data_IF_659549536667
#
_entry.id   IF_659549536667
#
_cell.length_a   1.000
_cell.length_b   1.000
_cell.length_c   1.000
_cell.angle_alpha   90.00
_cell.angle_beta   90.00
_cell.angle_gamma   90.00
#
_symmetry.space_group_name_H-M   'P 1'
#
loop_
_entity.id
_entity.type
_entity.pdbx_description
1 polymer ?
#
# COMPACT_ATOMS: atom_id res chain seq x y z
N UNK A 1 3.69 23.44 16.56
CA UNK A 1 2.78 24.04 17.42
C UNK A 1 2.25 23.72 18.61
N UNK A 2 1.68 24.44 19.90
CA UNK A 2 1.57 24.01 20.87
C UNK A 2 0.46 22.84 21.23
N UNK A 3 0.53 22.03 22.26
CA UNK A 3 -0.37 20.96 22.66
C UNK A 3 -2.08 21.57 23.20
N UNK A 4 -1.85 23.43 23.60
CA UNK A 4 -2.66 23.89 23.76
C UNK A 4 -4.02 23.96 22.34
N UNK A 5 -3.61 24.20 21.42
CA UNK A 5 -4.33 24.25 20.39
C UNK A 5 -5.09 22.93 19.13
N UNK A 6 -4.52 21.78 19.84
CA UNK A 6 -5.16 20.37 19.56
C UNK A 6 -6.33 20.22 20.37
N UNK A 7 -6.69 20.27 21.56
CA UNK A 7 -7.82 20.38 22.36
C UNK A 7 -8.64 20.84 21.81
N UNK A 8 -8.71 22.53 21.78
CA UNK A 8 -9.43 23.48 21.21
C UNK A 8 -10.38 23.11 19.70
N UNK A 9 -9.37 22.46 18.68
CA UNK A 9 -9.92 21.97 17.64
C UNK A 9 -11.03 20.72 17.93
N UNK A 10 -10.86 19.89 18.44
CA UNK A 10 -12.10 19.03 18.54
C UNK A 10 -13.18 19.39 19.15
N UNK A 11 -13.15 20.10 19.77
CA UNK A 11 -14.53 20.03 20.98
C UNK A 11 -14.82 20.86 19.93
N UNK A 12 -14.50 22.97 19.63
CA UNK A 12 -15.04 23.42 18.46
C UNK A 12 -15.93 22.79 17.25
N UNK A 13 -15.94 21.74 16.57
CA UNK A 13 -15.96 21.47 15.52
C UNK A 13 -17.22 20.47 15.70
N UNK A 14 -17.61 20.18 17.28
CA UNK A 14 -18.72 19.67 17.58
C UNK A 14 -20.51 21.23 17.19
N UNK A 15 -20.25 21.94 16.92
CA UNK A 15 -21.11 22.79 17.01
C UNK A 15 -21.18 23.67 15.97
N UNK A 16 -20.21 24.09 14.84
CA UNK A 16 -20.52 25.15 13.28
C UNK A 16 -20.11 24.10 12.13
N UNK A 17 -21.15 23.21 12.36
CA UNK A 17 -21.51 22.83 10.56
C UNK A 17 -22.31 24.12 9.71
N UNK A 18 -21.67 24.41 9.33
CA UNK A 18 -22.36 25.84 8.25
C UNK A 18 -22.61 25.07 7.00
N UNK A 19 -23.61 25.60 6.30
CA UNK A 19 -24.49 24.55 5.11
C UNK A 19 -23.86 24.99 4.00
N UNK A 20 -22.65 25.52 3.99
CA UNK A 20 -21.95 26.71 2.57
C UNK A 20 -21.34 25.26 1.99
N UNK A 21 -20.34 24.56 2.47
CA UNK A 21 -19.36 23.63 2.18
C UNK A 21 -20.03 22.23 1.59
N UNK A 22 -21.44 21.84 1.97
CA UNK A 22 -21.83 20.60 1.43
C UNK A 22 -21.14 20.35 -0.06
N UNK A 23 -20.82 21.45 -0.80
CA UNK A 23 -21.45 20.98 -2.12
C UNK A 23 -19.76 20.73 -2.35
N UNK A 24 -18.52 20.68 -2.09
CA UNK A 24 -17.98 20.26 -2.84
C UNK A 24 -17.09 19.04 -1.95
N UNK A 25 -17.54 18.90 -0.98
CA UNK A 25 -17.37 17.10 -0.72
C UNK A 25 -18.64 16.10 -1.28
N UNK A 26 -18.01 15.60 -2.17
CA UNK A 26 -18.74 14.33 -2.96
C UNK A 26 -19.08 13.68 -1.39
N UNK A 27 -19.75 13.66 -0.37
CA UNK A 27 -20.30 12.84 0.49
C UNK A 27 -19.89 11.38 0.13
N UNK A 28 -18.50 10.63 0.27
CA UNK A 28 -18.64 9.20 0.42
C UNK A 28 -19.33 8.90 0.92
N UNK A 29 -19.72 7.31 1.16
CA UNK A 29 -20.62 6.65 2.10
C UNK A 29 -19.64 6.09 3.25
N UNK A 30 -19.55 6.91 4.05
CA UNK A 30 -18.58 6.74 5.22
C UNK A 30 -18.08 4.38 4.95
N UNK A 31 -19.11 3.80 4.39
CA UNK A 31 -18.61 2.49 3.85
C UNK A 31 -17.66 2.26 2.79
N UNK A 32 -17.58 3.06 2.38
CA UNK A 32 -16.12 2.61 1.11
C UNK A 32 -14.97 1.96 1.96
N UNK A 33 -14.45 2.86 3.19
CA UNK A 33 -13.24 1.99 3.96
C UNK A 33 -13.65 0.70 4.32
N UNK A 34 -15.05 0.63 5.23
CA UNK A 34 -15.28 -0.62 5.75
C UNK A 34 -15.25 -1.68 5.08
N UNK A 35 -14.47 -3.19 5.31
CA UNK A 35 -14.53 -4.18 4.36
C UNK A 35 -15.91 -4.47 4.76
N UNK A 36 -16.46 -5.25 3.53
CA UNK A 36 -18.05 -5.37 3.51
C UNK A 36 -18.29 -6.68 3.14
N UNK A 37 -19.64 -7.50 3.69
CA UNK A 37 -19.93 -9.05 3.23
C UNK A 37 -19.64 -9.25 1.77
N UNK A 38 -18.81 -10.59 1.39
CA UNK A 38 -19.05 -11.03 -0.18
C UNK A 38 -19.48 -12.22 0.05
N UNK A 39 -19.89 -12.98 -1.08
CA UNK A 39 -19.90 -14.56 -1.28
C UNK A 39 -18.53 -14.77 -1.91
N UNK A 40 -18.44 -15.84 -1.25
CA UNK A 40 -17.31 -16.84 -1.03
C UNK A 40 -16.76 -17.56 -2.65
N UNK A 41 -16.29 -17.68 -3.46
CA UNK A 41 -16.25 -18.15 -4.69
C UNK A 41 -16.33 -20.00 -4.42
N UNK A 42 -16.86 -20.85 -4.95
CA UNK A 42 -17.07 -22.07 -5.01
C UNK A 42 -15.29 -22.76 -4.75
N UNK A 43 -14.44 -22.28 -5.49
CA UNK A 43 -13.17 -22.65 -5.39
C UNK A 43 -12.60 -22.49 -3.64
N UNK A 44 -11.87 -23.35 -3.58
CA UNK A 44 -10.88 -22.95 -2.43
C UNK A 44 -10.44 -20.91 -2.84
N UNK A 45 -10.47 -20.48 -1.54
CA UNK A 45 -9.62 -19.25 -1.47
C UNK A 45 -8.72 -18.71 -0.76
N UNK A 46 -7.97 -20.46 -0.33
CA UNK A 46 -6.80 -20.82 0.27
C UNK A 46 -5.86 -22.12 0.11
N UNK A 47 -4.70 -21.32 -0.58
CA UNK A 47 -3.70 -22.53 -1.26
C UNK A 47 -2.55 -22.50 -0.54
N UNK A 48 -1.81 -23.57 -0.53
CA UNK A 48 -0.55 -23.74 0.23
C UNK A 48 0.38 -23.08 -0.65
N UNK A 49 1.69 -22.67 0.04
CA UNK A 49 2.49 -21.98 -0.70
C UNK A 49 3.72 -22.87 -1.08
N UNK A 50 3.16 -23.69 -2.42
CA UNK A 50 4.06 -25.23 -3.09
C UNK A 50 4.39 -24.49 -4.14
N UNK A 51 3.93 -23.47 -4.71
CA UNK A 51 3.50 -22.64 -6.30
C UNK A 51 3.40 -21.07 -6.68
N UNK A 52 3.58 -20.61 -7.19
CA UNK A 52 2.75 -19.26 -7.01
C UNK A 52 1.36 -19.58 -7.68
N UNK A 53 0.34 -18.71 -7.13
CA UNK A 53 -0.85 -18.56 -8.00
C UNK A 53 -0.81 -18.43 -9.40
N UNK A 54 -2.12 -18.98 -9.83
CA UNK A 54 -2.24 -19.01 -11.51
C UNK A 54 -1.97 -17.77 -11.68
N UNK A 55 -3.05 -16.78 -11.31
CA UNK A 55 -2.94 -15.12 -11.71
C UNK A 55 -1.81 -14.48 -11.95
N UNK A 56 -0.16 -14.98 -10.87
CA UNK A 56 0.56 -14.06 -10.74
C UNK A 56 1.66 -15.27 -12.10
N UNK A 57 1.43 -16.29 -12.03
CA UNK A 57 2.43 -16.82 -13.14
C UNK A 57 1.56 -16.68 -14.47
N UNK A 58 0.52 -16.55 -14.94
CA UNK A 58 0.41 -15.75 -16.23
C UNK A 58 0.54 -14.93 -16.16
N UNK A 59 0.33 -14.14 -15.70
CA UNK A 59 0.71 -12.53 -15.17
C UNK A 59 2.55 -12.55 -15.96
N UNK A 60 3.61 -12.75 -14.90
CA UNK A 60 4.72 -13.36 -15.07
C UNK A 60 5.07 -13.32 -16.38
N UNK A 61 4.61 -14.93 -17.25
CA UNK A 61 4.77 -15.46 -18.12
C UNK A 61 4.42 -14.03 -19.11
N UNK A 62 3.18 -13.64 -19.63
CA UNK A 62 3.08 -12.10 -20.55
C UNK A 62 4.31 -11.09 -20.09
N UNK A 63 4.32 -10.73 -18.76
CA UNK A 63 5.62 -9.82 -18.80
C UNK A 63 6.59 -9.73 -19.11
N UNK A 64 7.03 -11.13 -19.32
CA UNK A 64 8.45 -11.85 -19.15
C UNK A 64 9.04 -11.15 -20.74
N UNK A 65 7.45 -11.37 -21.83
CA UNK A 65 7.94 -10.72 -23.32
C UNK A 65 8.35 -10.00 -23.17
N UNK A 66 7.45 -9.12 -22.75
CA UNK A 66 7.73 -7.24 -22.62
C UNK A 66 9.46 -7.24 -22.50
N UNK A 67 9.17 -7.79 -21.25
CA UNK A 67 10.47 -7.20 -20.33
C UNK A 67 12.21 -7.92 -20.89
N UNK A 68 12.18 -9.06 -21.58
CA UNK A 68 13.18 -9.75 -22.33
C UNK A 68 13.15 -8.51 -24.00
N UNK A 69 12.20 -8.10 -23.98
CA UNK A 69 12.73 -6.98 -25.66
C UNK A 69 12.84 -6.16 -24.90
N UNK A 70 12.94 -5.32 -23.63
CA UNK A 70 13.19 -4.12 -23.17
C UNK A 70 14.59 -4.54 -22.68
N UNK A 71 14.89 -5.42 -22.20
CA UNK A 71 16.51 -5.98 -22.02
C UNK A 71 17.00 -6.08 -22.98
N UNK A 72 17.00 -6.81 -23.64
CA UNK A 72 17.98 -7.06 -25.35
C UNK A 72 17.95 -6.00 -25.65
N UNK A 73 16.79 -4.97 -25.52
CA UNK A 73 17.13 -3.60 -26.69
C UNK A 73 18.35 -2.43 -25.31
N UNK A 74 18.13 -2.52 -23.76
CA UNK A 74 18.81 -1.83 -23.27
C UNK A 74 20.60 -2.95 -23.51
N UNK A 75 20.36 -3.96 -23.39
CA UNK A 75 21.94 -4.47 -23.06
C UNK A 75 22.53 -3.99 -24.60
N UNK A 76 21.83 -3.90 -25.98
CA UNK A 76 22.63 -3.62 -27.00
C UNK A 76 22.96 -2.14 -26.80
N UNK A 77 22.31 -1.22 -25.99
CA UNK A 77 22.75 0.28 -26.10
C UNK A 77 24.09 0.32 -25.54
N UNK A 78 23.90 -0.95 -24.33
CA UNK A 78 25.35 -0.65 -23.28
C UNK A 78 26.54 -1.27 -24.02
N UNK A 79 26.52 -2.44 -24.73
CA UNK A 79 27.83 -2.87 -25.95
C UNK A 79 26.76 -4.10 -26.50
N UNK A 80 27.07 -3.59 -28.07
CA UNK A 80 26.64 -4.85 -29.03
C UNK A 80 26.94 -5.74 -29.15
N UNK A 81 28.02 -6.07 -28.17
CA UNK A 81 28.33 -7.85 -27.90
C UNK A 81 27.81 -8.49 -27.41
N UNK A 82 26.96 -7.89 -26.63
CA UNK A 82 25.71 -8.63 -25.44
C UNK A 82 25.02 -9.71 -26.26
N UNK A 83 24.94 -10.70 -25.86
CA UNK A 83 23.83 -11.95 -26.28
C UNK A 83 22.57 -11.35 -25.98
N UNK A 84 21.69 -11.22 -27.13
CA UNK A 84 20.25 -10.42 -26.52
C UNK A 84 19.25 -11.46 -27.10
N UNK A 85 19.33 -13.06 -27.17
CA UNK A 85 18.38 -14.14 -27.38
C UNK A 85 17.28 -13.96 -26.43
N UNK A 86 16.50 -13.20 -26.48
CA UNK A 86 15.30 -13.16 -25.45
C UNK A 86 14.38 -14.51 -24.79
N UNK A 87 15.11 -15.68 -25.61
CA UNK A 87 14.86 -17.34 -25.15
C UNK A 87 15.79 -17.21 -23.36
N UNK A 88 16.81 -16.47 -23.66
CA UNK A 88 17.39 -17.07 -22.58
C UNK A 88 17.94 -16.13 -21.67
N UNK A 89 17.48 -14.78 -21.47
CA UNK A 89 17.45 -13.50 -21.28
C UNK A 89 17.19 -14.47 -19.44
N UNK A 90 17.56 -13.59 -18.08
CA UNK A 90 17.42 -13.51 -17.03
C UNK A 90 15.88 -12.65 -16.79
N UNK A 91 15.30 -13.29 -15.53
CA UNK A 91 13.82 -12.74 -14.85
C UNK A 91 14.86 -11.56 -14.03
N UNK A 92 14.78 -10.45 -14.13
CA UNK A 92 15.13 -9.04 -13.23
C UNK A 92 13.75 -8.92 -12.02
N UNK A 93 14.01 -8.81 -11.28
CA UNK A 93 13.62 -8.20 -10.17
C UNK A 93 14.21 -6.85 -9.67
N UNK A 94 13.24 -5.99 -9.43
CA UNK A 94 13.74 -4.76 -8.59
C UNK A 94 13.48 -5.39 -7.02
N UNK A 95 14.41 -4.98 -6.11
CA UNK A 95 14.17 -4.29 -4.76
C UNK A 95 14.31 -3.21 -4.20
N UNK A 96 13.33 -2.75 -3.68
CA UNK A 96 12.91 -1.34 -2.66
C UNK A 96 13.54 -1.79 -1.44
N UNK A 97 14.22 -0.96 -0.70
CA UNK A 97 14.72 -0.95 0.83
C UNK A 97 13.39 -0.44 1.21
N UNK A 98 13.06 -0.06 2.95
CA UNK A 98 13.10 0.58 3.46
C UNK A 98 13.30 1.89 4.10
N UNK A 99 13.03 3.12 4.96
CA UNK A 99 13.65 3.73 5.10
C UNK A 99 12.83 5.48 5.04
N UNK A 100 11.31 4.97 4.79
CA UNK A 100 9.98 5.87 5.16
C UNK A 100 10.34 6.93 3.94
N UNK A 101 10.65 8.19 3.97
CA UNK A 101 10.65 9.07 2.70
C UNK A 101 11.79 9.14 2.33
N UNK A 102 13.12 8.98 2.87
CA UNK A 102 14.57 8.81 2.27
C UNK A 102 13.93 7.66 1.06
N UNK A 103 13.82 6.35 1.43
CA UNK A 103 13.39 5.58 0.99
C UNK A 103 12.66 5.91 -0.76
N UNK A 104 11.28 6.49 -0.20
CA UNK A 104 10.67 7.02 -1.55
C UNK A 104 11.17 7.59 -2.39
N UNK A 105 11.57 8.70 -1.81
CA UNK A 105 12.48 10.05 -2.50
C UNK A 105 13.40 9.06 -3.64
N UNK A 106 14.59 8.40 -2.87
CA UNK A 106 15.84 7.90 -3.57
C UNK A 106 15.60 6.60 -4.74
N UNK A 107 14.46 5.99 -4.18
CA UNK A 107 14.10 4.98 -5.04
C UNK A 107 13.54 5.49 -6.58
N UNK A 108 12.03 6.81 -5.90
CA UNK A 108 11.71 7.70 -6.98
C UNK A 108 12.92 8.28 -8.17
N UNK A 109 13.85 8.89 -7.41
CA UNK A 109 15.01 9.34 -8.85
C UNK A 109 15.48 8.27 -9.29
N UNK A 110 16.16 6.84 -8.34
CA UNK A 110 16.35 6.03 -9.50
C UNK A 110 15.61 5.26 -10.74
N UNK A 111 14.48 5.48 -10.26
CA UNK A 111 12.90 4.80 -11.28
C UNK A 111 12.99 6.11 -11.92
N UNK A 112 13.24 6.72 -11.76
CA UNK A 112 12.94 8.25 -12.86
C UNK A 112 14.23 7.52 -13.93
N UNK A 113 15.35 7.50 -13.41
CA UNK A 113 16.87 7.45 -14.35
C UNK A 113 16.26 6.06 -15.15
N UNK A 114 15.57 4.89 -14.94
CA UNK A 114 15.73 3.95 -15.60
C UNK A 114 14.73 3.96 -16.26
N UNK A 115 13.75 4.77 -15.94
CA UNK A 115 12.37 4.78 -16.80
C UNK A 115 12.94 5.23 -18.15
N UNK A 116 12.36 4.72 -19.58
CA UNK A 116 12.56 5.75 -20.39
C UNK A 116 11.48 6.49 -21.09
N UNK A 117 9.99 6.49 -20.29
CA UNK A 117 8.98 7.40 -20.49
C UNK A 117 9.61 9.14 -19.49
N UNK A 118 10.49 8.77 -18.85
CA UNK A 118 10.19 9.79 -18.17
C UNK A 118 12.09 10.66 -17.94
N UNK A 119 13.45 9.71 -18.29
CA UNK A 119 14.47 10.30 -18.94
C UNK A 119 14.81 9.98 -19.89
N UNK A 120 16.16 10.55 -20.12
CA UNK A 120 17.12 10.33 -21.59
C UNK A 120 18.68 9.81 -20.60
N UNK A 121 18.60 9.60 -19.34
CA UNK A 121 19.58 9.13 -18.50
C UNK A 121 20.23 7.85 -19.74
N UNK A 122 21.49 7.17 -19.23
CA UNK A 122 22.44 5.91 -19.78
C UNK A 122 21.85 4.97 -19.39
N UNK A 123 20.74 4.69 -18.30
CA UNK A 123 20.23 3.66 -17.87
C UNK A 123 18.70 3.77 -18.30
N UNK A 124 18.04 4.54 -19.01
CA UNK A 124 16.90 4.35 -19.56
C UNK A 124 16.28 3.48 -20.17
N UNK A 125 15.21 2.95 -19.83
CA UNK A 125 14.76 1.44 -20.60
C UNK A 125 15.28 0.02 -19.64
N UNK A 126 16.02 0.40 -19.20
CA UNK A 126 15.56 -1.10 -17.58
C UNK A 126 14.70 -0.69 -16.94
N UNK A 127 13.85 0.00 -16.46
CA UNK A 127 12.67 -0.02 -15.95
C UNK A 127 11.79 -1.04 -16.43
N UNK A 128 11.84 -0.47 -17.65
CA UNK A 128 10.47 -1.95 -18.61
C UNK A 128 10.86 -3.35 -18.73
N UNK A 129 12.80 -4.00 -18.26
CA UNK A 129 13.26 -4.66 -18.18
C UNK A 129 12.79 -5.26 -17.05
N UNK A 130 11.91 -5.11 -15.51
CA UNK A 130 12.09 -5.61 -15.04
C UNK A 130 10.67 -6.25 -15.01
N UNK A 131 10.79 -7.43 -14.24
CA UNK A 131 9.55 -8.38 -14.05
C UNK A 131 8.32 -8.62 -12.59
N UNK A 132 9.15 -8.25 -11.99
CA UNK A 132 8.95 -7.88 -10.56
C UNK A 132 9.69 -6.58 -9.75
N UNK A 133 9.08 -5.83 -8.70
CA UNK A 133 9.26 -5.03 -7.58
C UNK A 133 8.72 -5.44 -6.52
N UNK A 134 9.79 -5.85 -5.87
CA UNK A 134 9.74 -5.83 -4.63
C UNK A 134 10.13 -5.21 -3.44
N UNK A 135 9.03 -4.57 -2.60
CA UNK A 135 9.38 -3.85 -1.54
C UNK A 135 9.07 -3.40 -0.24
N UNK A 136 9.71 -2.69 0.18
CA UNK A 136 8.81 -2.44 2.09
C UNK A 136 9.07 -1.10 2.67
N UNK A 137 8.33 -0.87 3.62
CA UNK A 137 8.04 0.42 3.97
C UNK A 137 8.66 1.47 3.20
N UNK A 138 9.33 2.66 3.05
CA UNK A 138 9.79 3.78 2.36
C UNK A 138 9.49 3.56 0.80
N UNK A 139 9.89 2.59 0.63
CA UNK A 139 10.01 1.58 -0.92
C UNK A 139 8.78 1.09 -1.51
N UNK A 140 7.71 0.95 -0.13
CA UNK A 140 6.39 0.60 -0.05
C UNK A 140 5.11 1.53 -0.60
N UNK A 141 5.46 2.80 -0.26
CA UNK A 141 5.23 3.64 -0.15
C UNK A 141 5.09 4.45 -1.43
N UNK A 142 6.35 4.38 -2.27
CA UNK A 142 6.17 4.23 -3.53
C UNK A 142 5.76 3.76 -4.38
N UNK A 143 5.79 1.90 -4.55
CA UNK A 143 5.71 1.03 -5.22
C UNK A 143 3.40 1.41 -5.24
N UNK A 144 2.96 1.56 -4.20
CA UNK A 144 1.80 1.92 -3.97
C UNK A 144 1.07 3.03 -4.29
N UNK A 145 2.08 4.19 -4.33
CA UNK A 145 1.79 5.12 -4.67
C UNK A 145 1.86 5.37 -6.43
N UNK A 146 2.96 4.15 -7.19
CA UNK A 146 2.93 3.98 -8.58
C UNK A 146 1.36 3.31 -8.87
N UNK A 147 1.31 2.39 -8.27
CA UNK A 147 0.29 1.30 -8.14
C UNK A 147 -1.00 2.32 -8.03
N UNK A 148 -1.46 2.87 -7.43
CA UNK A 148 -2.69 4.10 -7.30
C UNK A 148 -3.34 4.78 -8.40
N UNK A 149 -2.18 5.44 -8.73
CA UNK A 149 -2.10 6.14 -9.74
C UNK A 149 -2.08 5.69 -11.39
N UNK A 150 -2.16 4.29 -11.61
CA UNK A 150 -1.97 3.49 -11.99
C UNK A 150 -0.64 3.59 -13.12
N UNK A 151 0.78 3.76 -12.57
CA UNK A 151 1.95 3.75 -12.87
C UNK A 151 1.80 4.93 -13.49
N UNK A 152 1.77 5.85 -13.15
CA UNK A 152 2.36 7.52 -14.25
C UNK A 152 3.94 6.92 -14.22
N UNK A 153 5.18 8.35 -14.71
CA UNK A 153 5.89 8.63 -14.75
C UNK A 153 6.37 9.61 -13.19
N UNK A 154 7.68 9.10 -12.64
CA UNK A 154 8.25 10.07 -11.56
C UNK A 154 7.88 11.25 -11.48
N UNK A 155 8.31 11.90 -12.74
CA UNK A 155 7.53 13.60 -12.83
C UNK A 155 6.20 13.93 -12.60
N UNK A 156 5.63 12.75 -12.89
CA UNK A 156 3.99 13.21 -13.01
C UNK A 156 3.62 12.84 -11.32
N UNK A 157 4.25 12.03 -10.54
CA UNK A 157 3.97 11.95 -9.17
C UNK A 157 4.55 13.24 -8.34
N UNK A 158 6.05 13.44 -8.82
CA UNK A 158 7.02 14.80 -8.08
C UNK A 158 5.85 15.63 -7.91
N UNK A 159 5.32 16.24 -9.69
CA UNK A 159 4.66 17.32 -9.76
C UNK A 159 3.32 17.56 -9.35
N UNK A 160 2.48 16.31 -9.28
CA UNK A 160 1.34 16.70 -8.69
C UNK A 160 0.66 15.87 -7.92
N UNK A 161 1.77 15.19 -7.08
CA UNK A 161 1.07 14.54 -5.79
C UNK A 161 2.54 14.86 -4.42
N UNK A 162 3.85 14.74 -4.88
CA UNK A 162 4.65 15.01 -3.91
C UNK A 162 5.39 16.35 -3.46
N UNK A 163 5.06 17.34 -4.31
CA UNK A 163 5.78 18.47 -4.13
C UNK A 163 4.00 19.63 -3.60
N UNK A 164 3.04 19.27 -4.02
CA UNK A 164 1.58 19.65 -3.15
C UNK A 164 1.63 19.24 -1.95
N UNK A 165 1.47 17.61 -1.64
CA UNK A 165 1.25 17.33 -0.12
C UNK A 165 2.66 17.03 0.81
N UNK A 166 3.57 16.49 0.45
CA UNK A 166 5.09 16.58 1.31
C UNK A 166 5.55 17.92 1.87
N UNK A 167 5.25 19.07 1.10
CA UNK A 167 5.76 20.46 1.74
C UNK A 167 5.74 20.29 3.38
N UNK A 168 4.45 19.88 4.28
CA UNK A 168 4.26 20.33 5.16
C UNK A 168 4.20 18.77 6.50
N UNK A 169 5.01 17.83 5.31
CA UNK A 169 5.09 16.15 5.91
C UNK A 169 4.32 14.93 5.74
N UNK A 170 4.87 14.25 5.60
CA UNK A 170 3.52 13.21 5.31
C UNK A 170 2.64 12.74 5.92
N UNK A 171 2.81 12.87 6.91
CA UNK A 171 1.88 12.79 8.08
C UNK A 171 1.05 13.96 8.41
N UNK A 172 1.61 15.03 8.35
CA UNK A 172 0.63 16.03 8.40
C UNK A 172 -0.12 16.18 6.73
N UNK A 173 -1.49 15.88 6.93
CA UNK A 173 -2.15 16.05 6.02
C UNK A 173 -2.38 17.47 5.47
N UNK A 174 -1.63 18.25 4.73
CA UNK A 174 -0.94 19.56 4.22
C UNK A 174 -1.72 20.42 4.34
N UNK A 175 -1.95 21.85 5.15
CA UNK A 175 -3.24 23.15 4.43
C UNK A 175 -4.27 23.17 4.93
N UNK A 176 -5.37 23.94 4.83
CA UNK A 176 -6.29 24.56 5.20
C UNK A 176 -7.50 23.24 5.73
N UNK A 177 -6.92 22.04 4.78
CA UNK A 177 -8.05 20.83 4.79
C UNK A 177 -7.82 19.90 6.09
N UNK A 178 -6.89 20.31 7.14
CA UNK A 178 -6.46 18.96 7.72
C UNK A 178 -7.14 18.89 8.64
N UNK A 179 -8.14 19.50 9.46
CA UNK A 179 -8.82 19.13 10.29
C UNK A 179 -10.33 18.12 9.45
N UNK A 180 -10.63 18.59 8.16
CA UNK A 180 -11.59 18.01 7.74
C UNK A 180 -11.26 16.63 7.52
N UNK A 181 -9.58 16.18 6.79
CA UNK A 181 -9.29 15.20 6.56
C UNK A 181 -9.28 14.34 8.16
N UNK A 182 -8.74 14.28 9.04
CA UNK A 182 -8.73 13.43 10.43
C UNK A 182 -10.38 13.31 10.38
N UNK A 183 -11.26 14.20 11.20
CA UNK A 183 -12.61 14.05 11.25
C UNK A 183 -13.03 12.79 9.85
N UNK A 184 -12.72 12.91 8.75
CA UNK A 184 -13.43 11.66 8.02
C UNK A 184 -12.61 10.36 8.09
N UNK A 185 -11.06 10.71 8.31
CA UNK A 185 -10.28 9.31 9.10
C UNK A 185 -10.64 8.48 10.60
N UNK A 186 -11.20 9.22 11.29
CA UNK A 186 -12.00 8.92 12.31
C UNK A 186 -13.25 8.05 11.79
N UNK A 187 -14.30 8.98 11.02
CA UNK A 187 -15.50 8.37 10.54
C UNK A 187 -15.08 6.98 9.87
N UNK A 188 -14.06 7.22 9.12
CA UNK A 188 -13.85 5.49 8.45
C UNK A 188 -13.29 4.67 9.30
N UNK A 189 -12.43 5.08 10.11
CA UNK A 189 -12.12 3.93 11.48
C UNK A 189 -13.19 3.80 12.39
N UNK A 190 -14.12 4.60 12.90
CA UNK A 190 -15.34 4.09 13.29
C UNK A 190 -16.35 3.07 12.38
N UNK A 191 -16.69 3.26 11.20
CA UNK A 191 -17.66 2.81 10.47
C UNK A 191 -16.63 1.15 10.22
N UNK A 192 -14.97 1.08 10.10
CA UNK A 192 -14.65 -0.59 9.71
C UNK A 192 -14.89 -1.08 11.39
N UNK A 193 -15.03 -0.21 12.45
CA UNK A 193 -15.56 -1.14 13.49
C UNK A 193 -16.54 -1.86 14.04
N UNK A 194 -17.49 -0.51 13.28
CA UNK A 194 -19.11 -0.67 13.67
C UNK A 194 -19.07 -2.05 12.33
N UNK A 195 -18.48 -1.94 11.39
CA UNK A 195 -18.63 -3.54 10.37
C UNK A 195 -17.88 -4.81 11.09
N UNK A 196 -17.67 -4.76 12.27
CA UNK A 196 -16.62 -5.80 13.23
C UNK A 196 -15.48 -6.44 13.21
N UNK A 197 -14.60 -5.15 11.95
CA UNK A 197 -13.41 -5.96 12.14
C UNK A 197 -12.37 -4.85 12.79
N UNK A 198 -11.25 -5.91 12.97
CA UNK A 198 -10.89 -4.79 14.11
C UNK A 198 -9.60 -3.70 13.55
N UNK A 199 -9.77 -2.42 14.31
CA UNK A 199 -9.11 -1.02 14.29
C UNK A 199 -7.99 -1.23 15.25
N UNK A 200 -6.46 -0.22 14.30
CA UNK A 200 -5.31 0.05 14.96
C UNK A 200 -4.80 1.30 14.66
N UNK A 201 -3.78 1.73 15.22
CA UNK A 201 -3.32 2.49 14.84
C UNK A 201 -2.94 2.56 13.17
N UNK A 202 -2.58 1.39 12.69
CA UNK A 202 -2.27 1.33 11.46
C UNK A 202 -3.41 1.47 10.64
N UNK A 203 -4.82 1.79 10.75
CA UNK A 203 -5.81 2.13 9.94
C UNK A 203 -5.86 3.58 9.71
N UNK A 204 -5.34 4.41 11.01
CA UNK A 204 -5.28 6.15 10.81
C UNK A 204 -4.14 6.10 10.00
N UNK A 205 -3.10 5.80 10.28
CA UNK A 205 -1.96 5.73 9.54
C UNK A 205 -2.06 5.55 8.14
N UNK A 206 -2.56 4.76 7.56
CA UNK A 206 -2.89 4.10 6.07
C UNK A 206 -3.63 5.06 5.48
N UNK A 207 -4.79 5.40 6.21
CA UNK A 207 -6.18 7.08 5.68
C UNK A 207 -5.05 8.21 5.59
N UNK A 208 -3.69 8.37 6.68
CA UNK A 208 -2.95 9.54 6.33
C UNK A 208 -2.08 9.38 5.41
N UNK A 209 -1.29 8.36 4.75
CA UNK A 209 -0.65 7.97 3.83
C UNK A 209 -1.64 8.23 2.60
N UNK A 210 -2.49 7.14 2.82
CA UNK A 210 -3.74 7.65 1.68
C UNK A 210 -3.42 8.79 0.70
N UNK A 211 -4.14 9.99 2.05
CA UNK A 211 -4.84 11.35 1.58
C UNK A 211 -3.22 11.68 0.84
N UNK A 212 -2.15 11.46 1.12
CA UNK A 212 -0.58 12.26 0.55
C UNK A 212 0.22 11.78 -0.23
N UNK A 213 -0.47 10.20 -0.66
CA UNK A 213 0.15 9.79 -2.00
C UNK A 213 -0.71 9.16 -2.55
N UNK A 214 -2.43 8.90 -2.59
CA UNK A 214 -3.22 8.27 -3.32
C UNK A 214 -4.29 9.84 -4.52
N UNK A 215 -4.82 9.44 -5.58
CA UNK A 215 -5.82 9.96 -6.58
C UNK A 215 -7.17 10.11 -5.09
N UNK A 216 -8.11 11.30 -5.63
CA UNK A 216 -9.09 11.15 -4.48
C UNK A 216 -8.90 12.30 -3.49
N UNK A 217 -9.65 13.40 -3.56
CA UNK A 217 -10.29 13.95 -2.41
C UNK A 217 -10.24 13.70 -0.63
N UNK A 218 -10.81 11.72 -1.07
CA UNK A 218 -10.90 10.91 0.17
C UNK A 218 -9.61 10.14 0.22
N UNK A 219 -7.91 10.07 -0.20
CA UNK A 219 -7.19 9.60 0.09
C UNK A 219 -6.97 8.31 -0.43
N UNK A 220 -7.62 7.58 -1.63
CA UNK A 220 -8.22 6.33 -2.48
C UNK A 220 -8.43 5.32 -1.77
N UNK A 221 -9.80 5.74 -0.31
CA UNK A 221 -10.25 5.38 0.41
C UNK A 221 -11.15 3.71 -0.15
N UNK A 222 -11.31 3.67 -1.87
CA UNK A 222 -11.86 2.79 -2.62
C UNK A 222 -10.73 1.64 -3.32
N UNK A 223 -9.54 2.15 -2.90
CA UNK A 223 -8.17 1.78 -3.67
C UNK A 223 -7.74 0.45 -2.92
N UNK A 224 -7.82 -0.97 -3.24
CA UNK A 224 -7.47 -1.90 -2.92
C UNK A 224 -6.36 -2.58 -3.55
N UNK A 225 -5.78 -3.55 -2.70
CA UNK A 225 -4.34 -4.64 -3.51
C UNK A 225 -4.62 -5.27 -4.87
N UNK A 226 -5.85 -5.68 -4.46
CA UNK A 226 -6.56 -7.00 -5.65
C UNK A 226 -7.46 -5.77 -6.65
N UNK A 227 -7.42 -4.67 -6.78
CA UNK A 227 -8.29 -3.90 -7.38
C UNK A 227 -7.16 -3.59 -8.29
N UNK A 228 -6.18 -3.57 -8.36
CA UNK A 228 -4.69 -3.05 -9.35
C UNK A 228 -5.13 -4.32 -10.35
N UNK A 229 -5.31 -5.63 -9.78
CA UNK A 229 -5.61 -6.54 -11.26
C UNK A 229 -6.77 -5.80 -12.75
N UNK A 230 -7.38 -4.59 -12.56
CA UNK A 230 -8.26 -4.04 -13.46
C UNK A 230 -7.44 -2.73 -13.85
N UNK A 231 -6.39 -2.33 -13.51
CA UNK A 231 -5.79 -1.25 -14.14
C UNK A 231 -4.79 -1.25 -14.94
N UNK A 232 -5.20 -0.31 -16.10
CA UNK A 232 -4.83 -0.62 -17.42
C UNK A 232 -3.02 -0.79 -17.89
N UNK A 233 -2.79 -0.40 -16.89
CA UNK A 233 -0.95 -0.52 -16.96
C UNK A 233 -0.61 -2.20 -16.71
N UNK A 234 -1.36 -2.41 -15.39
CA UNK A 234 -1.27 -3.70 -14.75
C UNK A 234 -1.85 -4.99 -15.70
N UNK A 235 -3.38 -4.59 -16.91
CA UNK A 235 -3.94 -5.86 -17.62
C UNK A 235 -2.77 -5.06 -18.79
N UNK A 236 -2.10 -4.63 -19.47
CA UNK A 236 -1.12 -4.58 -20.41
C UNK A 236 0.26 -5.25 -20.34
N UNK A 237 0.32 -5.34 -18.92
CA UNK A 237 1.65 -6.34 -18.88
C UNK A 237 2.73 -5.35 -18.76
N UNK A 238 2.87 -3.64 -18.38
CA UNK A 238 3.46 -2.77 -18.43
C UNK A 238 4.35 -1.84 -17.86
N UNK A 239 3.92 -3.11 -16.42
CA UNK A 239 4.66 -2.39 -15.16
C UNK A 239 5.13 -4.08 -14.67
N UNK A 240 6.11 -3.78 -13.75
CA UNK A 240 6.78 -5.08 -12.96
C UNK A 240 5.37 -5.76 -12.17
N UNK A 241 5.62 -6.52 -11.59
CA UNK A 241 4.45 -7.29 -10.98
C UNK A 241 4.91 -6.54 -9.29
N UNK A 242 3.82 -6.03 -8.69
CA UNK A 242 4.33 -5.44 -7.20
C UNK A 242 4.62 -6.56 -6.22
N UNK A 243 5.39 -6.52 -5.36
CA UNK A 243 5.41 -7.19 -4.25
C UNK A 243 5.64 -6.40 -3.37
N UNK A 244 4.94 -6.13 -2.32
CA UNK A 244 4.61 -5.99 -0.84
C UNK A 244 5.04 -6.82 0.16
N UNK A 245 6.02 -6.62 1.24
CA UNK A 245 6.43 -7.22 2.53
C UNK A 245 6.13 -6.89 3.71
N UNK A 246 5.92 -7.36 4.35
CA UNK A 246 5.72 -6.89 6.22
C UNK A 246 6.21 -8.39 6.73
N UNK A 247 6.27 -7.95 8.16
CA UNK A 247 6.78 -9.07 8.95
C UNK A 247 5.54 -9.83 10.36
N UNK A 248 5.43 -10.39 10.49
CA UNK A 248 4.40 -10.93 11.19
C UNK A 248 4.68 -9.92 12.78
N UNK A 249 4.04 -9.76 14.16
CA UNK A 249 4.29 -9.49 15.09
C UNK A 249 3.11 -10.37 16.15
N UNK A 250 3.86 -10.56 17.39
CA UNK A 250 2.49 -11.25 18.56
C UNK A 250 1.60 -9.95 19.17
N UNK A 251 1.42 -9.17 18.22
CA UNK A 251 0.48 -7.84 18.91
C UNK A 251 -0.58 -8.36 20.15
N UNK A 252 -1.34 -9.17 19.34
CA UNK A 252 -2.34 -9.59 20.38
C UNK A 252 -1.78 -10.06 21.90
N UNK A 253 -0.68 -10.57 21.83
CA UNK A 253 -0.13 -10.85 23.16
C UNK A 253 0.03 -10.07 23.76
N UNK A 254 0.48 -9.12 23.21
CA UNK A 254 1.29 -7.80 24.09
C UNK A 254 2.56 -7.77 23.31
N UNK A 255 3.19 -8.44 22.88
CA UNK A 255 4.47 -8.27 22.37
C UNK A 255 4.53 -7.59 21.24
N UNK A 256 5.22 -6.27 21.12
CA UNK A 256 5.47 -5.54 20.12
C UNK A 256 6.82 -5.32 19.48
N UNK A 257 7.74 -6.38 19.69
CA UNK A 257 8.69 -6.26 19.13
C UNK A 257 8.87 -7.61 18.43
N UNK A 258 9.45 -7.18 17.02
CA UNK A 258 9.98 -8.26 16.21
C UNK A 258 10.60 -9.03 16.53
N UNK A 259 10.49 -10.69 15.89
CA UNK A 259 11.46 -11.51 17.11
C UNK A 259 12.30 -11.67 15.43
N UNK A 260 13.56 -11.74 16.10
CA UNK A 260 14.40 -12.25 14.37
C UNK A 260 14.08 -13.35 13.94
N UNK A 261 13.08 -14.22 13.36
CA UNK A 261 12.43 -15.24 13.11
C UNK A 261 11.10 -14.91 12.80
N UNK A 262 10.87 -13.61 12.87
CA UNK A 262 9.77 -13.26 12.55
C UNK A 262 8.56 -13.45 10.57
N UNK A 263 7.35 -14.31 11.18
CA UNK A 263 6.74 -14.74 9.86
C UNK A 263 7.41 -13.16 8.79
N UNK A 264 7.38 -13.70 7.58
CA UNK A 264 7.54 -13.08 6.39
C UNK A 264 5.74 -12.67 5.76
N UNK A 265 5.75 -11.91 5.82
CA UNK A 265 4.00 -11.92 4.51
C UNK A 265 4.73 -11.46 3.30
N UNK A 266 3.80 -11.83 2.42
CA UNK A 266 3.48 -10.80 1.38
C UNK A 266 2.40 -10.24 0.69
N UNK A 267 2.32 -9.07 0.32
CA UNK A 267 0.98 -8.70 -0.32
C UNK A 267 1.19 -8.65 -2.14
N UNK A 268 0.39 -9.26 -2.56
CA UNK A 268 0.45 -8.86 -3.86
C UNK A 268 -1.11 -8.43 -5.10
N UNK A 269 -0.78 -8.49 -6.02
CA UNK A 269 -2.41 -8.10 -6.50
C UNK A 269 -3.36 -9.59 -6.47
N UNK A 270 -2.97 -10.58 -6.57
CA UNK A 270 -3.65 -11.75 -6.33
C UNK A 270 -3.50 -12.36 -5.07
N UNK A 271 -2.78 -12.06 -4.54
CA UNK A 271 -2.69 -13.01 -2.80
C UNK A 271 -1.87 -12.40 -1.76
N UNK A 272 -2.50 -12.58 -0.44
CA UNK A 272 -1.81 -12.60 0.51
C UNK A 272 -1.36 -13.53 0.84
N UNK A 273 -0.03 -13.93 2.01
CA UNK A 273 0.38 -14.59 2.78
C UNK A 273 1.91 -15.01 2.83
N UNK A 274 2.13 -16.45 3.15
CA UNK A 274 3.48 -16.48 3.58
C UNK A 274 4.05 -18.28 2.84
N UNK A 275 5.58 -17.63 2.82
CA UNK A 275 6.59 -18.99 2.16
C UNK A 275 6.42 -19.75 3.33
N UNK A 276 6.73 -19.06 4.72
CA UNK A 276 7.35 -19.80 5.77
C UNK A 276 6.72 -20.75 6.33
N UNK A 277 7.37 -21.61 7.38
CA UNK A 277 7.11 -23.23 7.44
C UNK A 277 5.42 -22.19 8.34
N UNK A 278 5.61 -21.73 9.46
CA UNK A 278 4.45 -21.45 10.64
C UNK A 278 3.27 -21.44 9.46
N UNK A 279 3.13 -20.47 8.28
CA UNK A 279 2.22 -19.81 7.88
C UNK A 279 2.06 -21.09 6.70
N UNK A 280 2.96 -21.05 5.64
CA UNK A 280 2.91 -22.08 4.29
C UNK A 280 1.39 -22.05 3.37
N UNK A 281 1.52 -20.89 3.35
CA UNK A 281 0.34 -20.59 3.08
C UNK A 281 -0.11 -19.18 2.76
N UNK A 282 -1.29 -19.32 1.33
CA UNK A 282 -1.81 -17.66 0.54
C UNK A 282 -3.15 -17.81 0.52
N UNK A 283 -3.86 -16.91 1.24
CA UNK A 283 -5.19 -16.63 0.67
C UNK A 283 -5.38 -15.45 -0.59
N UNK A 284 -6.38 -15.51 -1.22
CA UNK A 284 -6.82 -14.69 -2.49
C UNK A 284 -6.81 -13.01 -1.79
N UNK A 285 -6.36 -12.32 -2.43
CA UNK A 285 -6.25 -10.76 -1.89
C UNK A 285 -7.40 -10.17 -1.50
N UNK A 286 -8.35 -10.65 -2.52
CA UNK A 286 -9.89 -10.04 -2.77
C UNK A 286 -10.79 -10.01 -1.54
N UNK A 287 -10.21 -11.13 -0.68
CA UNK A 287 -10.92 -12.02 0.10
C UNK A 287 -9.96 -11.74 1.68
N UNK A 288 -9.12 -10.98 1.55
CA UNK A 288 -8.55 -10.66 2.83
C UNK A 288 -9.89 -10.43 3.99
N UNK A 289 -9.43 -10.72 5.09
CA UNK A 289 -10.17 -10.40 6.33
C UNK A 289 -11.29 -11.06 6.38
N UNK A 290 -11.29 -12.61 5.41
CA UNK A 290 -12.61 -13.26 6.03
C UNK A 290 -11.95 -14.13 7.15
N UNK A 291 -13.19 -14.47 7.83
CA UNK A 291 -13.00 -15.45 9.17
C UNK A 291 -12.72 -16.68 8.61
N UNK A 292 -11.83 -17.36 8.65
CA UNK A 292 -11.45 -18.83 8.22
C UNK A 292 -11.09 -19.70 9.56
N UNK A 293 -11.77 -21.37 8.77
CA UNK A 293 -11.29 -22.22 9.72
C UNK A 293 -10.86 -23.42 8.96
N UNK A 294 -9.67 -24.26 9.45
CA UNK A 294 -9.57 -24.95 8.53
C UNK A 294 -9.59 -25.08 6.72
N UNK A 295 -9.24 -23.99 6.40
CA UNK A 295 -9.05 -23.65 5.18
C UNK A 295 -10.14 -22.80 4.64
N UNK A 296 -11.57 -23.12 4.93
CA UNK A 296 -12.94 -22.90 4.67
C UNK A 296 -13.41 -21.57 5.36
N UNK A 297 -14.34 -20.54 4.82
CA UNK A 297 -14.72 -19.45 5.44
C UNK A 297 -15.97 -19.71 6.15
N UNK A 298 -15.71 -19.27 7.44
CA UNK A 298 -16.72 -20.04 8.47
C UNK A 298 -18.13 -18.84 8.47
N UNK A 299 -18.81 -19.89 7.98
CA UNK A 299 -20.37 -19.63 8.08
C UNK A 299 -20.07 -19.45 6.79
N UNK A 300 -19.51 -20.03 5.55
CA UNK A 300 -20.20 -19.16 4.12
C UNK A 300 -19.44 -17.86 3.66
N UNK A 301 -19.13 -16.63 4.28
CA UNK A 301 -19.25 -15.57 4.31
C UNK A 301 -17.57 -14.96 4.14
N UNK A 302 -17.53 -14.44 2.90
CA UNK A 302 -16.20 -14.14 3.11
C UNK A 302 -16.21 -12.30 2.83
N UNK A 303 -14.83 -11.46 3.63
CA UNK A 303 -15.46 -10.01 3.48
C UNK A 303 -14.43 -9.74 2.31
N UNK A 304 -14.24 -8.46 2.00
CA UNK A 304 -13.84 -7.87 0.48
C UNK A 304 -13.72 -6.11 0.86
N UNK A 305 -12.98 -5.76 -0.17
CA UNK A 305 -12.62 -4.60 0.78
C UNK A 305 -11.74 -4.45 2.00
N UNK A 306 -11.27 -5.34 2.53
CA UNK A 306 -9.91 -5.35 3.56
C UNK A 306 -8.60 -4.89 3.38
N UNK A 307 -8.31 -5.42 2.06
CA UNK A 307 -6.85 -5.09 1.55
C UNK A 307 -6.84 -3.55 1.08
N UNK A 308 -7.66 -2.92 1.61
CA UNK A 308 -7.78 -1.30 1.00
C UNK A 308 -6.04 -1.15 1.05
N UNK A 309 -5.37 -0.48 -0.32
CA UNK A 309 -4.12 -0.28 -0.32
C UNK A 309 -3.76 0.79 0.77
N UNK A 310 -4.01 1.69 1.04
CA UNK A 310 -3.49 2.47 2.09
C UNK A 310 -3.48 1.81 3.51
N UNK A 311 -4.15 0.46 3.56
CA UNK A 311 -3.77 -0.16 4.75
C UNK A 311 -2.72 -1.13 4.35
N UNK A 312 -2.52 -1.67 3.35
CA UNK A 312 -1.43 -2.37 2.57
C UNK A 312 -0.07 -1.18 2.73
N UNK A 313 -0.06 -0.07 2.55
CA UNK A 313 0.79 0.46 2.66
C UNK A 313 1.26 1.04 4.25
N UNK A 314 0.44 1.08 4.79
CA UNK A 314 0.44 1.10 6.33
C UNK A 314 1.28 0.53 6.84
N UNK A 315 0.60 -1.06 6.53
CA UNK A 315 1.52 -2.41 7.03
C UNK A 315 2.05 -2.76 7.06
N UNK A 316 2.89 -2.78 5.71
CA UNK A 316 4.57 -2.87 4.80
C UNK A 316 5.58 -1.50 6.17
N UNK A 317 5.44 -0.83 6.01
CA UNK A 317 5.80 0.48 7.14
C UNK A 317 5.48 1.07 8.33
N UNK A 318 4.64 -0.21 9.45
CA UNK A 318 4.16 0.38 10.34
C UNK A 318 5.19 0.55 11.57
N UNK A 319 5.91 1.78 11.51
CA UNK A 319 6.89 2.09 13.09
C UNK A 319 5.76 2.63 14.48
N UNK A 320 4.66 1.72 14.37
CA UNK A 320 3.78 2.43 15.36
C UNK A 320 3.94 1.23 16.06
N UNK A 321 4.81 -0.24 15.72
CA UNK A 321 4.33 -1.23 16.43
C UNK A 321 4.47 -1.19 18.34
N UNK A 322 5.39 -0.14 19.02
CA UNK A 322 5.35 0.39 20.57
C UNK A 322 3.62 0.90 20.53
N UNK A 323 2.94 1.46 20.03
CA UNK A 323 1.07 1.49 20.20
C UNK A 323 0.39 -0.02 20.20
N UNK A 324 1.21 -1.10 19.99
CA UNK A 324 0.79 -2.56 21.04
C UNK A 324 0.17 -2.55 22.61
N UNK A 325 1.29 -1.77 23.03
CA UNK A 325 1.29 -1.95 24.69
C UNK A 325 0.17 -1.08 25.30
N UNK A 326 -0.49 -2.06 26.13
CA UNK A 326 -1.82 -2.29 26.74
C UNK A 326 -2.14 -0.55 27.49
N UNK A 327 -0.53 0.06 27.61
CA UNK A 327 -0.16 1.37 27.90
C UNK A 327 -0.89 2.77 27.74
N UNK A 328 -0.92 1.77 26.22
CA UNK A 328 -1.30 3.19 25.26
C UNK A 328 -2.67 2.98 24.68
N UNK A 329 -3.47 1.63 25.00
CA UNK A 329 -4.99 1.75 24.44
C UNK A 329 -6.34 2.91 24.64
N UNK A 330 -6.34 3.44 25.54
CA UNK A 330 -7.27 4.55 25.84
C UNK A 330 -7.46 5.61 24.79
N UNK A 331 -8.59 6.63 25.08
CA UNK A 331 -8.60 7.49 23.97
C UNK A 331 -7.90 8.44 23.43
N UNK A 332 -6.67 8.19 23.88
CA UNK A 332 -5.33 9.37 23.81
C UNK A 332 -4.50 9.02 22.34
N UNK A 333 -4.60 7.60 22.15
CA UNK A 333 -4.04 6.92 21.01
C UNK A 333 -4.03 8.22 19.40
N UNK A 334 -4.80 9.04 19.46
CA UNK A 334 -4.92 9.65 17.93
C UNK A 334 -4.28 10.72 18.62
N UNK A 335 -4.27 11.48 19.67
CA UNK A 335 -3.44 12.21 20.10
C UNK A 335 -1.92 11.99 20.27
N UNK A 336 -1.71 11.32 20.96
CA UNK A 336 -0.37 9.93 21.27
C UNK A 336 0.33 10.18 19.64
N UNK A 337 -0.37 9.86 18.69
CA UNK A 337 -0.50 9.66 17.06
C UNK A 337 0.30 10.62 16.59
N UNK A 338 -0.48 11.84 16.66
CA UNK A 338 -0.62 12.83 16.24
C UNK A 338 1.65 13.18 16.82
N UNK A 339 1.20 13.39 18.41
CA UNK A 339 2.60 13.55 19.05
C UNK A 339 3.88 12.90 18.74
N UNK A 340 3.76 11.29 18.39
CA UNK A 340 4.56 10.87 17.23
C UNK A 340 4.89 10.92 16.46
N UNK A 341 4.03 11.09 15.33
CA UNK A 341 4.53 11.47 13.80
C UNK A 341 5.03 12.85 13.89
N UNK A 342 4.89 13.96 14.82
CA UNK A 342 5.94 15.30 15.40
C UNK A 342 7.46 14.80 15.59
N UNK A 343 7.60 13.75 16.39
CA UNK A 343 8.84 13.78 17.09
C UNK A 343 9.95 12.71 16.16
N UNK A 344 9.61 11.73 15.24
CA UNK A 344 10.33 11.23 14.53
C UNK A 344 10.42 11.28 12.55
N UNK A 345 9.67 12.27 12.15
CA UNK A 345 9.66 12.61 11.22
C UNK A 345 10.74 13.68 10.60
#
# INVERSE_FOLDING_TARGET
MRLDQFSAAIIAVSYAVAPCCAARLERHTADAYAPQRASCPTSSIVRPASSLATGEAQYIAARKIIADAALASWLKKVNATFDTDTSRLPTLGLAGSGGGYRALLNEAGILQAMDARDSNSSVNGLYQAFTYHAVLSGGGWLATSLAAWNWPTISYLQKNVYEPNLQNGLLLPGGFYAPLAYAQILADVAAKAAAGYPVTAGDIYGRLLGCNLFPGTDGGVSLTMSGLTSSSNFTKHKVPYPIITSIGTNASSGNCSEPPDATQYEYTPHEFGSWDRGVNSFMQMAYLGSNMSNGNAVHGNCASGFDNLGFVTASTSNVFGFLCNSAYKSAGAVAQLADALQVRA
#
